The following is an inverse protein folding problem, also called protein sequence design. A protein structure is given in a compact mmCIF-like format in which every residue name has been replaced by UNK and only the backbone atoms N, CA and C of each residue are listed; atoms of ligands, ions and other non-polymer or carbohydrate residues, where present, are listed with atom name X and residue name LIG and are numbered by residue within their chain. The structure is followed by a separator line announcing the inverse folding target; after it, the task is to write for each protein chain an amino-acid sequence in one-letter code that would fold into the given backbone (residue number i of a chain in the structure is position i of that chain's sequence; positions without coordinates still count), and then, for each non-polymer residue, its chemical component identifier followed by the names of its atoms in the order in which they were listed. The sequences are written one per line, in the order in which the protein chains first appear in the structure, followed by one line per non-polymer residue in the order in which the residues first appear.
data_IF_613697143568
#
_entry.id   IF_613697143568
#
_cell.length_a   1.000
_cell.length_b   1.000
_cell.length_c   1.000
_cell.angle_alpha   90.00
_cell.angle_beta   90.00
_cell.angle_gamma   90.00
#
_symmetry.space_group_name_H-M   'P 1'
#
loop_
_entity.id
_entity.type
_entity.pdbx_description
1 polymer ?
#
# COMPACT_ATOMS: atom_id res chain seq x y z
N UNK A 1 -24.84 23.35 -36.83
CA UNK A 1 -23.87 23.42 -35.72
C UNK A 1 -24.44 24.27 -34.70
N UNK A 2 -24.34 23.39 -33.52
CA UNK A 2 -24.68 23.67 -31.95
C UNK A 2 -24.56 22.63 -31.07
N UNK A 3 -23.24 22.67 -30.59
CA UNK A 3 -22.50 22.16 -29.83
C UNK A 3 -23.49 21.43 -28.75
N UNK A 4 -23.64 20.41 -28.32
CA UNK A 4 -23.54 19.63 -26.92
C UNK A 4 -23.16 19.39 -26.04
N UNK A 5 -23.28 20.43 -24.93
CA UNK A 5 -22.50 20.58 -24.26
C UNK A 5 -22.11 19.16 -23.00
N UNK A 6 -21.11 18.97 -23.13
CA UNK A 6 -20.90 17.79 -22.32
C UNK A 6 -21.15 17.62 -20.61
N UNK A 7 -21.96 17.86 -19.93
CA UNK A 7 -22.55 17.80 -18.43
C UNK A 7 -21.93 16.69 -17.83
N UNK A 8 -21.13 16.36 -17.61
CA UNK A 8 -20.72 15.40 -16.37
C UNK A 8 -20.84 16.62 -15.56
N UNK A 9 -21.82 15.90 -14.62
CA UNK A 9 -22.38 16.39 -13.17
C UNK A 9 -20.99 16.65 -12.51
N UNK A 10 -20.41 17.81 -12.33
CA UNK A 10 -19.75 18.26 -11.23
C UNK A 10 -20.17 17.95 -9.89
N UNK A 11 -21.97 17.97 -9.76
CA UNK A 11 -22.44 17.89 -8.63
C UNK A 11 -22.23 16.13 -7.70
N UNK A 12 -21.75 15.23 -8.40
CA UNK A 12 -22.18 13.43 -7.87
C UNK A 12 -20.79 13.72 -7.41
N UNK A 13 -18.85 13.83 -7.48
CA UNK A 13 -18.60 13.97 -6.47
C UNK A 13 -18.29 14.90 -5.38
N UNK A 14 -18.99 15.97 -4.77
CA UNK A 14 -19.11 16.43 -3.54
C UNK A 14 -19.64 15.80 -2.18
N UNK A 15 -18.88 15.23 -1.76
CA UNK A 15 -19.17 14.54 0.00
C UNK A 15 -19.67 15.17 0.61
N UNK A 16 -21.00 14.53 0.90
CA UNK A 16 -21.47 15.46 2.10
C UNK A 16 -21.48 15.98 3.48
N UNK A 17 -21.54 16.86 3.95
CA UNK A 17 -20.79 18.00 5.01
C UNK A 17 -20.36 16.91 6.55
N UNK A 18 -21.27 15.78 6.30
CA UNK A 18 -21.11 14.79 7.51
C UNK A 18 -20.04 13.93 7.34
N UNK A 19 -19.69 13.39 6.02
CA UNK A 19 -18.33 13.15 5.67
C UNK A 19 -16.68 13.83 6.17
N UNK A 20 -16.74 15.53 6.41
CA UNK A 20 -16.04 16.08 6.75
C UNK A 20 -15.24 15.67 7.95
N UNK A 21 -14.34 14.37 8.09
CA UNK A 21 -13.92 14.24 9.24
C UNK A 21 -12.53 14.70 9.91
N UNK A 22 -13.00 15.28 10.84
CA UNK A 22 -11.47 15.88 11.88
C UNK A 22 -10.19 14.78 11.77
N UNK A 23 -9.60 14.49 10.84
CA UNK A 23 -8.93 13.41 11.14
C UNK A 23 -7.67 13.67 11.78
N UNK A 24 -7.22 14.65 12.44
CA UNK A 24 -5.99 15.34 13.24
C UNK A 24 -6.67 14.73 14.82
N UNK A 25 -8.12 14.07 15.02
CA UNK A 25 -8.94 13.57 16.18
C UNK A 25 -9.10 12.13 15.88
N UNK A 26 -8.34 11.59 14.59
CA UNK A 26 -8.49 10.27 14.76
C UNK A 26 -7.51 9.51 15.47
N UNK A 27 -8.41 8.14 15.88
CA UNK A 27 -7.14 7.56 16.45
C UNK A 27 -6.30 6.50 15.47
N UNK A 28 -4.82 6.85 15.96
CA UNK A 28 -4.01 5.70 14.97
C UNK A 28 -4.52 4.17 15.14
N UNK A 29 -3.95 4.52 13.43
CA UNK A 29 -4.63 2.70 13.27
C UNK A 29 -4.28 1.54 13.76
N UNK A 30 -5.19 0.90 14.30
CA UNK A 30 -4.64 -0.41 15.32
C UNK A 30 -3.86 -0.99 14.69
N UNK A 31 -3.59 -1.83 13.61
CA UNK A 31 -3.20 -2.53 12.56
C UNK A 31 -1.62 -1.88 12.38
N UNK A 32 -0.87 -0.65 12.54
CA UNK A 32 -0.21 0.33 12.36
C UNK A 32 1.04 -0.10 13.10
N UNK A 33 0.12 -0.59 14.46
CA UNK A 33 1.29 -1.48 15.84
C UNK A 33 1.86 -2.63 15.06
N UNK A 34 1.37 -2.92 14.41
CA UNK A 34 1.99 -4.47 13.86
C UNK A 34 3.15 -4.06 12.93
N UNK A 35 3.39 -3.15 12.38
CA UNK A 35 4.14 -2.71 11.35
C UNK A 35 5.11 -1.81 11.67
N UNK A 36 6.11 -1.97 11.78
CA UNK A 36 7.51 -1.54 12.76
C UNK A 36 7.83 -0.29 11.80
N UNK A 37 8.63 0.48 12.32
CA UNK A 37 9.05 1.69 11.49
C UNK A 37 10.14 0.92 10.46
N UNK A 38 9.90 1.56 9.50
CA UNK A 38 10.89 1.06 8.01
C UNK A 38 10.43 -0.50 7.51
N UNK A 39 9.30 -1.03 7.65
CA UNK A 39 8.98 -2.34 6.81
C UNK A 39 8.35 -1.92 6.19
N UNK A 40 8.51 -2.71 4.88
CA UNK A 40 8.15 -2.28 3.47
C UNK A 40 6.72 -3.31 3.61
N UNK A 41 5.76 -3.06 3.38
CA UNK A 41 4.32 -3.34 2.94
C UNK A 41 4.00 -3.86 1.34
N UNK A 42 3.76 -4.70 1.14
CA UNK A 42 3.49 -5.65 -0.15
C UNK A 42 2.47 -6.48 -0.56
N UNK A 43 1.70 -5.74 -1.89
CA UNK A 43 0.53 -6.29 -1.87
C UNK A 43 0.83 -7.78 -2.90
N UNK A 44 0.33 -8.81 -2.60
CA UNK A 44 0.19 -10.06 -3.40
C UNK A 44 -0.70 -9.96 -4.18
N UNK A 45 -0.57 -10.52 -5.74
CA UNK A 45 -1.82 -10.46 -6.80
C UNK A 45 -2.39 -11.54 -6.58
N UNK A 46 -3.65 -11.60 -6.53
CA UNK A 46 -4.64 -12.49 -6.60
C UNK A 46 -4.15 -13.92 -6.52
N UNK A 47 -3.36 -14.57 -7.18
CA UNK A 47 -2.93 -16.24 -7.64
C UNK A 47 -1.81 -16.20 -6.91
N UNK A 48 -0.94 -15.26 -6.48
CA UNK A 48 0.37 -15.21 -5.41
C UNK A 48 -0.54 -15.81 -3.91
N UNK A 49 -0.86 -14.98 -3.64
CA UNK A 49 -2.22 -15.22 -2.60
C UNK A 49 -3.25 -16.36 -2.22
N UNK A 50 -3.12 -16.94 -3.57
CA UNK A 50 -3.92 -18.26 -3.21
C UNK A 50 -2.48 -19.24 -2.77
N UNK A 51 -1.36 -19.16 -2.77
CA UNK A 51 -0.39 -19.85 -2.93
C UNK A 51 -0.31 -19.89 -1.54
N UNK A 52 0.80 -18.43 -1.00
CA UNK A 52 0.80 -17.66 0.28
C UNK A 52 -0.29 -17.50 0.93
N UNK A 53 -0.09 -18.57 2.01
CA UNK A 53 -1.35 -17.61 3.16
C UNK A 53 -0.76 -17.53 4.32
N UNK A 54 0.45 -17.14 4.16
CA UNK A 54 0.51 -16.50 5.88
C UNK A 54 2.17 -15.65 5.09
N UNK A 55 2.04 -14.76 6.16
CA UNK A 55 3.43 -13.38 6.31
C UNK A 55 4.63 -14.52 6.16
N UNK A 56 4.74 -15.70 7.07
CA UNK A 56 5.60 -16.70 7.76
C UNK A 56 6.23 -17.25 6.13
N UNK A 57 5.39 -17.91 5.16
CA UNK A 57 5.81 -18.36 4.18
C UNK A 57 6.36 -17.33 2.68
N UNK A 58 5.73 -16.37 3.04
CA UNK A 58 6.58 -15.31 2.21
C UNK A 58 8.03 -14.90 2.35
N UNK A 59 7.78 -14.82 3.81
CA UNK A 59 9.46 -14.35 4.94
C UNK A 59 10.25 -15.15 4.36
N UNK A 60 9.72 -16.82 4.95
CA UNK A 60 10.43 -17.51 4.60
C UNK A 60 11.64 -17.82 3.06
N UNK A 61 10.79 -17.90 1.88
CA UNK A 61 11.00 -17.70 0.63
C UNK A 61 11.89 -16.64 0.10
N UNK A 62 11.44 -15.10 0.75
CA UNK A 62 12.10 -14.16 0.18
C UNK A 62 13.93 -14.28 0.90
N UNK A 63 13.94 -14.99 1.98
CA UNK A 63 15.12 -15.07 3.26
C UNK A 63 15.41 -16.25 2.52
N UNK A 64 15.19 -17.45 1.51
CA UNK A 64 16.17 -18.71 0.82
C UNK A 64 16.45 -17.94 -0.11
N UNK A 65 15.85 -17.04 -1.05
CA UNK A 65 16.38 -16.84 -2.45
C UNK A 65 17.74 -14.80 -2.09
N UNK A 66 17.15 -14.51 -0.66
CA UNK A 66 18.71 -13.36 -0.43
C UNK A 66 19.59 -14.29 -0.16
N UNK A 67 19.53 -15.04 0.60
CA UNK A 67 21.04 -15.89 0.99
C UNK A 67 21.60 -17.00 -0.40
N UNK A 68 20.57 -16.70 -1.44
CA UNK A 68 21.24 -17.87 -2.70
C UNK A 68 22.01 -16.51 -3.64
N UNK A 69 21.33 -15.31 -3.80
CA UNK A 69 21.40 -14.26 -4.23
C UNK A 69 23.19 -13.72 -4.08
N UNK A 70 23.96 -13.59 -4.96
CA UNK A 70 24.86 -12.47 -4.55
C UNK A 70 24.58 -11.07 -3.96
N UNK A 71 24.90 -10.67 -2.86
CA UNK A 71 25.04 -9.72 -1.83
C UNK A 71 25.08 -8.58 -2.90
N UNK A 72 24.11 -8.12 -3.38
CA UNK A 72 24.22 -6.49 -4.14
C UNK A 72 25.65 -5.46 -2.89
N UNK A 73 26.84 -5.39 -3.54
CA UNK A 73 27.36 -5.20 -2.55
C UNK A 73 26.81 -3.38 -1.85
N UNK A 74 27.07 -3.60 -0.46
CA UNK A 74 26.72 -2.78 0.71
C UNK A 74 27.82 -1.66 -0.01
N UNK A 75 27.65 -0.92 -0.64
CA UNK A 75 28.02 0.60 -0.86
C UNK A 75 27.41 1.48 -1.50
N UNK A 76 27.64 2.64 -1.40
CA UNK A 76 27.21 4.17 -1.72
C UNK A 76 26.04 4.85 -1.74
N UNK A 77 25.90 4.87 -0.25
CA UNK A 77 24.89 5.70 0.86
C UNK A 77 25.81 6.18 1.66
N UNK A 78 27.09 7.08 1.80
CA UNK A 78 27.57 8.17 2.35
C UNK A 78 27.58 9.30 1.35
N UNK A 79 26.98 9.90 1.48
CA UNK A 79 26.82 11.47 1.10
C UNK A 79 25.93 12.57 1.55
#
# INVERSE_FOLDING_TARGET
MGTIENGRDEAEDEMLAEYAFDYSKAHPNRFARDIAEGSLVVVLEPELARVFKTSEQVKAILRAIADTMPQPEAEAVSG
#
